data_IF_179473341729
#
_entry.id   IF_179473341729
#
_cell.length_a   1.000
_cell.length_b   1.000
_cell.length_c   1.000
_cell.angle_alpha   90.00
_cell.angle_beta   90.00
_cell.angle_gamma   90.00
#
_symmetry.space_group_name_H-M   'P 1'
#
loop_
_entity.id
_entity.type
_entity.pdbx_description
1 polymer ?
#
# COMPACT_ATOMS: atom_id res chain seq x y z
N UNK A 1 5.17 12.94 -19.95
CA UNK A 1 3.44 12.08 -19.79
C UNK A 1 4.43 11.09 -18.60
N UNK A 2 4.00 11.55 -17.35
CA UNK A 2 4.35 10.54 -16.06
C UNK A 2 4.40 9.49 -15.73
N UNK A 3 4.91 8.67 -16.18
CA UNK A 3 4.37 7.07 -15.83
C UNK A 3 3.38 6.58 -15.01
N UNK A 4 2.40 6.57 -14.69
CA UNK A 4 1.78 6.43 -13.22
C UNK A 4 1.85 4.73 -13.35
N UNK A 5 2.64 4.50 -12.51
CA UNK A 5 3.12 3.13 -11.93
C UNK A 5 1.92 2.45 -10.91
N UNK A 6 0.92 1.67 -11.99
CA UNK A 6 0.09 1.33 -11.32
C UNK A 6 0.55 0.31 -10.03
N UNK A 7 0.10 0.37 -8.94
CA UNK A 7 0.69 -0.76 -7.47
C UNK A 7 -0.21 -1.90 -8.34
N UNK A 8 0.72 -3.19 -8.48
CA UNK A 8 0.39 -4.05 -8.73
C UNK A 8 0.55 -4.90 -7.16
N UNK A 9 -0.13 -5.85 -6.75
CA UNK A 9 -0.85 -6.62 -5.47
C UNK A 9 0.33 -7.42 -5.52
N UNK A 10 0.54 -7.71 -3.84
CA UNK A 10 1.38 -8.35 -3.65
C UNK A 10 0.75 -9.43 -2.58
N UNK A 11 1.50 -10.78 -2.18
CA UNK A 11 0.75 -11.36 -0.77
C UNK A 11 2.24 -11.76 -0.15
N UNK A 12 1.73 -11.32 1.13
CA UNK A 12 2.88 -11.56 2.49
C UNK A 12 2.11 -12.90 3.70
N UNK A 13 2.87 -13.67 3.53
CA UNK A 13 2.23 -14.96 3.95
C UNK A 13 3.21 -14.76 5.86
N UNK A 14 2.27 -14.34 6.92
CA UNK A 14 2.69 -14.05 7.99
C UNK A 14 3.04 -15.04 8.73
N UNK A 15 4.52 -15.40 10.43
CA UNK A 15 4.82 -16.21 10.91
C UNK A 15 3.43 -17.22 11.44
N UNK A 16 2.28 -16.60 12.04
CA UNK A 16 1.18 -17.33 12.37
C UNK A 16 0.07 -17.74 11.17
N UNK A 17 1.17 -17.90 9.81
CA UNK A 17 0.08 -18.43 8.80
C UNK A 17 -1.21 -17.82 7.95
N UNK A 18 -1.44 -16.02 8.88
CA UNK A 18 -2.08 -15.43 8.00
C UNK A 18 -1.53 -14.83 6.60
N UNK A 19 -2.70 -15.05 5.83
CA UNK A 19 -2.33 -14.04 4.37
C UNK A 19 -2.90 -12.56 4.13
N UNK A 20 -2.10 -12.13 4.27
CA UNK A 20 -2.24 -10.62 3.55
C UNK A 20 -1.78 -9.94 2.25
N UNK A 21 -2.86 -9.22 1.97
CA UNK A 21 -2.56 -8.79 0.46
C UNK A 21 -2.23 -6.94 0.56
N UNK A 22 -1.13 -6.76 -0.13
CA UNK A 22 -1.00 -5.77 0.07
C UNK A 22 -0.25 -4.73 -1.10
N UNK A 23 -0.07 -3.44 -1.27
CA UNK A 23 0.14 -2.83 -2.36
C UNK A 23 1.29 -1.69 -1.82
N UNK A 24 2.15 -2.09 -2.44
CA UNK A 24 3.11 -0.75 -2.33
C UNK A 24 3.46 -0.37 -3.38
N UNK A 25 4.08 1.47 -2.84
CA UNK A 25 4.01 2.56 -3.72
C UNK A 25 5.06 3.14 -3.64
N UNK A 26 5.77 4.12 -4.00
CA UNK A 26 6.86 5.48 -3.75
C UNK A 26 8.40 4.49 -3.56
N UNK A 27 9.19 5.78 -3.14
CA UNK A 27 10.45 5.53 -3.49
C UNK A 27 10.67 4.48 -2.39
N UNK A 28 11.77 3.32 -2.20
CA UNK A 28 12.58 2.76 -1.53
C UNK A 28 13.36 3.61 -0.42
N UNK A 29 13.22 3.28 0.41
CA UNK A 29 14.22 4.49 1.49
C UNK A 29 13.74 5.47 1.86
N UNK A 30 12.48 5.97 1.33
CA UNK A 30 12.00 7.14 2.43
C UNK A 30 11.10 6.77 3.22
N UNK A 31 10.41 7.78 3.89
CA UNK A 31 9.67 7.19 5.35
C UNK A 31 8.33 6.73 4.67
N UNK A 32 8.14 5.45 5.61
CA UNK A 32 7.32 4.86 5.18
C UNK A 32 6.05 5.07 5.98
N UNK A 33 4.89 4.30 5.45
CA UNK A 33 3.50 4.90 5.89
C UNK A 33 3.06 3.15 5.66
N UNK A 34 2.29 3.22 6.45
CA UNK A 34 1.37 2.09 6.64
C UNK A 34 -0.07 2.34 6.36
N UNK A 35 -0.93 2.40 5.86
CA UNK A 35 -2.07 2.11 5.76
C UNK A 35 -3.09 1.07 5.50
N UNK A 36 -4.05 1.54 6.69
CA UNK A 36 -5.00 0.27 6.79
C UNK A 36 -6.17 0.30 6.97
N UNK A 37 -7.16 0.03 6.21
CA UNK A 37 -8.87 0.10 5.75
C UNK A 37 -9.41 -0.56 6.70
N UNK A 38 -10.89 -0.57 6.74
CA UNK A 38 -12.24 -0.87 7.24
C UNK A 38 -12.40 -2.09 5.73
N UNK A 39 -13.53 -3.13 7.44
CA UNK A 39 -13.75 -3.97 6.38
C UNK A 39 -14.49 -3.95 5.05
N UNK A 40 -15.57 -2.94 5.44
CA UNK A 40 -16.34 -2.33 4.25
C UNK A 40 -15.64 -1.61 3.53
N UNK A 41 -14.44 -0.68 3.24
CA UNK A 41 -13.57 -0.17 2.69
C UNK A 41 -12.61 -0.63 1.43
N UNK A 42 -11.71 -0.12 0.93
CA UNK A 42 -10.99 -0.52 0.19
C UNK A 42 -9.25 0.68 -0.05
N UNK A 43 -8.11 -0.25 -0.42
CA UNK A 43 -7.02 0.87 -0.21
C UNK A 43 -7.02 1.75 -1.55
N UNK A 44 -8.32 2.40 -1.81
CA UNK A 44 -8.68 3.87 -2.55
C UNK A 44 -8.96 4.89 -1.59
N UNK A 45 -9.16 4.73 -0.37
CA UNK A 45 -10.05 5.35 0.29
C UNK A 45 -8.92 6.38 0.87
N UNK A 46 -7.83 6.04 0.35
CA UNK A 46 -6.53 6.97 0.71
C UNK A 46 -6.09 7.95 -0.22
N UNK A 47 -6.57 7.33 -1.58
CA UNK A 47 -6.05 8.33 -2.51
C UNK A 47 -5.74 9.75 -2.50
N UNK A 48 -6.74 10.56 -1.94
CA UNK A 48 -6.63 11.98 -1.57
C UNK A 48 -5.52 11.93 -0.73
N UNK A 49 -5.05 11.71 0.20
CA UNK A 49 -4.16 12.37 0.98
C UNK A 49 -2.82 11.42 0.96
N UNK A 50 -2.73 10.84 -0.24
CA UNK A 50 -1.11 10.40 -0.57
C UNK A 50 0.29 10.90 -0.60
N UNK A 51 1.05 11.25 0.25
CA UNK A 51 2.25 12.09 0.03
C UNK A 51 2.82 11.44 -1.14
N UNK A 52 3.31 12.47 -2.26
CA UNK A 52 4.20 11.57 -3.34
C UNK A 52 5.71 11.08 -2.75
N UNK A 53 6.28 11.43 -1.84
CA UNK A 53 7.18 11.74 -1.38
C UNK A 53 7.48 10.48 -0.48
N UNK A 54 6.29 10.06 -0.06
CA UNK A 54 6.55 8.71 1.10
C UNK A 54 6.89 7.12 0.19
N UNK A 55 7.39 6.21 0.56
CA UNK A 55 7.16 4.83 0.50
C UNK A 55 5.85 4.25 1.46
N UNK A 56 4.33 3.93 0.49
CA UNK A 56 3.28 3.71 1.12
C UNK A 56 2.81 2.19 0.85
N UNK A 57 2.70 1.17 2.49
CA UNK A 57 2.31 0.03 2.07
C UNK A 57 0.96 -0.14 2.06
N UNK A 58 -0.27 -0.41 1.25
CA UNK A 58 -1.52 -0.63 2.26
C UNK A 58 -2.09 -2.34 2.24
N UNK A 59 -2.84 -2.63 3.34
CA UNK A 59 -2.75 -3.66 3.58
C UNK A 59 -4.58 -3.99 3.64
N UNK A 60 -5.13 -5.28 2.83
CA UNK A 60 -6.13 -6.02 2.64
C UNK A 60 -6.57 -7.03 2.97
#
# INVERSE_FOLDING_TARGET
MNNVQVPKPRRAQLANGLRLENLEQGPRGAATILLLHSSSDSWRSFEPVLPSSAHVIRLS
#
